data_IF_808233582604
#
_entry.id   IF_808233582604
#
_cell.length_a   1.000
_cell.length_b   1.000
_cell.length_c   1.000
_cell.angle_alpha   90.00
_cell.angle_beta   90.00
_cell.angle_gamma   90.00
#
_symmetry.space_group_name_H-M   'P 1'
#
loop_
_entity.id
_entity.type
_entity.pdbx_description
1 polymer ?
#
# COMPACT_ATOMS: atom_id res chain seq x y z
N UNK A 1 -37.48 -15.63 -23.92
CA UNK A 1 -37.70 -14.76 -23.23
C UNK A 1 -37.43 -15.73 -21.48
N UNK A 2 -36.74 -15.17 -20.54
CA UNK A 2 -36.42 -14.59 -20.25
C UNK A 2 -34.39 -15.01 -19.21
N UNK A 3 -33.46 -14.56 -19.85
CA UNK A 3 -32.23 -14.82 -19.11
C UNK A 3 -32.43 -13.93 -18.06
N UNK A 4 -32.28 -14.64 -16.66
CA UNK A 4 -32.09 -15.02 -15.38
C UNK A 4 -30.30 -13.86 -15.04
N UNK A 5 -30.25 -12.97 -15.34
CA UNK A 5 -28.55 -12.44 -15.27
C UNK A 5 -28.56 -12.70 -13.63
N UNK A 6 -27.52 -13.39 -13.57
CA UNK A 6 -27.29 -13.00 -11.79
C UNK A 6 -26.65 -11.83 -11.75
N UNK A 7 -27.40 -10.61 -10.76
CA UNK A 7 -26.17 -9.71 -10.47
C UNK A 7 -24.90 -10.01 -10.01
N UNK A 8 -23.95 -9.67 -10.43
CA UNK A 8 -22.39 -9.61 -10.01
C UNK A 8 -22.84 -9.04 -8.99
N UNK A 9 -21.65 -9.98 -8.36
CA UNK A 9 -21.78 -9.77 -6.69
C UNK A 9 -21.01 -8.22 -6.59
N UNK A 10 -21.72 -6.93 -6.53
CA UNK A 10 -20.64 -6.04 -6.65
C UNK A 10 -20.20 -5.80 -4.50
N UNK A 11 -19.19 -5.16 -4.33
CA UNK A 11 -19.21 -4.51 -3.60
C UNK A 11 -19.98 -3.79 -2.71
N UNK A 12 -20.75 -4.59 -1.96
CA UNK A 12 -21.72 -3.60 -0.99
C UNK A 12 -21.14 -2.74 -0.62
N UNK A 13 -21.37 -1.10 -1.21
CA UNK A 13 -21.05 -0.31 -0.01
C UNK A 13 -21.24 0.34 1.13
N UNK A 14 -22.18 -0.22 1.60
CA UNK A 14 -23.12 -0.31 2.90
C UNK A 14 -22.42 -0.85 4.07
N UNK A 15 -21.48 -1.71 4.12
CA UNK A 15 -20.35 -2.67 4.61
C UNK A 15 -19.36 -1.52 5.19
N UNK A 16 -18.58 -1.03 3.89
CA UNK A 16 -17.65 0.14 4.05
C UNK A 16 -18.14 1.46 5.51
N UNK A 17 -17.42 1.16 6.30
CA UNK A 17 -17.48 2.25 7.13
C UNK A 17 -16.38 3.32 6.33
N UNK A 18 -16.82 4.70 6.44
CA UNK A 18 -15.79 5.95 5.78
C UNK A 18 -14.81 5.47 7.09
N UNK A 19 -13.27 6.05 6.39
CA UNK A 19 -12.05 5.58 7.03
C UNK A 19 -12.10 4.42 7.83
N UNK A 20 -12.56 3.66 7.57
CA UNK A 20 -12.28 2.28 7.88
C UNK A 20 -10.96 1.10 6.82
N UNK A 21 -11.18 1.87 5.66
CA UNK A 21 -10.17 1.03 4.67
C UNK A 21 -8.84 2.06 3.98
N UNK A 22 -8.75 3.36 4.40
CA UNK A 22 -8.26 4.02 3.98
C UNK A 22 -7.98 5.20 5.28
N UNK A 23 -6.87 5.73 5.65
CA UNK A 23 -6.86 6.93 6.13
C UNK A 23 -6.47 8.39 5.74
N UNK A 24 -7.44 8.53 5.20
CA UNK A 24 -7.03 9.79 4.61
C UNK A 24 -9.27 9.88 4.41
N UNK A 25 -9.30 11.49 4.49
CA UNK A 25 -10.38 11.66 4.38
C UNK A 25 -10.41 12.92 3.02
N UNK A 26 -11.36 12.46 1.87
CA UNK A 26 -11.74 13.23 0.70
C UNK A 26 -12.35 14.39 1.43
N UNK A 27 -12.23 15.88 0.95
CA UNK A 27 -12.64 17.02 1.28
C UNK A 27 -12.45 17.64 0.13
N UNK A 28 -13.76 18.60 -0.56
CA UNK A 28 -13.54 19.82 -1.24
C UNK A 28 -13.57 18.50 -2.94
N UNK A 29 -13.82 18.14 -2.16
CA UNK A 29 -14.05 16.69 -4.41
C UNK A 29 -15.77 16.09 -4.38
N UNK A 30 -15.94 16.40 -5.87
CA UNK A 30 -17.12 15.85 -6.07
C UNK A 30 -16.56 14.63 -6.93
N UNK A 31 -17.69 13.71 -7.18
CA UNK A 31 -17.44 12.34 -8.05
C UNK A 31 -16.62 13.02 -9.43
N UNK A 32 -17.22 13.68 -9.88
CA UNK A 32 -16.85 14.23 -11.10
C UNK A 32 -14.67 14.11 -10.75
N UNK A 33 -14.69 14.74 -9.86
CA UNK A 33 -12.93 14.92 -9.87
C UNK A 33 -12.04 13.83 -9.55
N UNK A 34 -12.93 12.51 -8.98
CA UNK A 34 -12.25 11.14 -8.81
C UNK A 34 -12.22 10.81 -10.17
N UNK A 35 -12.99 10.96 -10.90
CA UNK A 35 -13.48 10.22 -12.57
C UNK A 35 -12.42 10.29 -13.30
N UNK A 36 -12.58 11.65 -13.64
CA UNK A 36 -11.43 12.48 -14.03
C UNK A 36 -9.47 11.94 -13.60
N UNK A 37 -9.48 11.94 -12.53
CA UNK A 37 -8.17 11.39 -11.98
C UNK A 37 -8.00 10.36 -12.35
N UNK A 38 -9.04 9.56 -12.05
CA UNK A 38 -8.68 7.68 -12.90
C UNK A 38 -8.84 7.71 -14.43
N UNK A 39 -9.52 8.35 -14.91
CA UNK A 39 -9.45 8.84 -16.48
C UNK A 39 -7.59 9.66 -16.68
N UNK A 40 -6.98 10.54 -16.17
CA UNK A 40 -6.02 11.08 -16.77
C UNK A 40 -4.98 9.70 -16.19
N UNK A 41 -5.22 9.18 -15.02
CA UNK A 41 -4.16 8.05 -14.57
C UNK A 41 -4.14 7.01 -15.82
N UNK A 42 -5.44 6.54 -16.44
CA UNK A 42 -5.61 5.69 -17.42
C UNK A 42 -4.97 6.08 -19.03
N UNK A 43 -4.81 7.06 -19.38
CA UNK A 43 -4.66 8.06 -20.19
C UNK A 43 -3.06 8.29 -20.31
N UNK A 44 -2.12 8.23 -18.98
CA UNK A 44 -1.20 8.43 -18.58
C UNK A 44 -0.12 7.76 -18.97
N UNK A 45 -0.94 6.10 -18.71
CA UNK A 45 -0.38 4.71 -18.48
C UNK A 45 0.44 4.10 -19.68
N UNK A 46 0.25 4.58 -20.73
CA UNK A 46 0.59 4.44 -22.11
C UNK A 46 0.50 3.64 -22.96
N UNK A 47 -0.74 2.75 -22.26
CA UNK A 47 -1.15 1.60 -22.92
C UNK A 47 -0.46 0.30 -21.92
N UNK A 48 -0.06 0.39 -21.15
CA UNK A 48 0.61 -0.86 -20.24
C UNK A 48 -1.05 -1.63 -20.01
N UNK A 49 -1.14 -2.72 -20.22
CA UNK A 49 -2.36 -3.30 -19.81
C UNK A 49 -2.86 -3.92 -18.43
N UNK A 50 -1.70 -4.07 -18.35
CA UNK A 50 -1.27 -4.18 -16.95
C UNK A 50 -1.00 -3.24 -15.51
N UNK A 51 -1.18 -2.11 -15.89
CA UNK A 51 -1.17 -0.97 -14.96
C UNK A 51 -2.66 -0.81 -13.92
N UNK A 52 -3.06 -0.15 -15.06
CA UNK A 52 -4.62 -0.34 -14.25
C UNK A 52 -4.99 -2.21 -12.89
N UNK A 53 -4.78 -3.31 -13.52
CA UNK A 53 -4.90 -4.31 -12.93
C UNK A 53 -3.76 -4.40 -11.99
N UNK A 54 -2.80 -3.62 -11.83
CA UNK A 54 -1.92 -3.15 -10.36
C UNK A 54 -1.95 -2.64 -9.54
N UNK A 55 -2.63 -1.72 -9.97
CA UNK A 55 -3.67 -0.35 -9.09
C UNK A 55 -4.79 -1.54 -8.62
N UNK A 56 -5.80 -2.08 -9.15
CA UNK A 56 -6.72 -3.15 -8.65
C UNK A 56 -6.10 -3.81 -7.42
N UNK A 57 -5.12 -4.62 -7.56
CA UNK A 57 -4.33 -5.72 -6.81
C UNK A 57 -3.61 -5.22 -5.63
N UNK A 58 -2.92 -3.93 -6.04
CA UNK A 58 -2.58 -3.40 -4.23
C UNK A 58 -3.86 -2.59 -3.95
N UNK A 59 -4.49 -2.03 -4.14
CA UNK A 59 -5.85 -2.06 -3.41
C UNK A 59 -6.58 -3.44 -2.53
N UNK A 60 -6.92 -4.27 -3.62
CA UNK A 60 -7.07 -5.84 -3.00
C UNK A 60 -6.41 -6.16 -2.07
N UNK A 61 -4.90 -5.81 -2.21
CA UNK A 61 -3.88 -6.84 -0.96
C UNK A 61 -3.89 -5.93 0.36
N UNK A 62 -4.28 -4.25 -0.31
CA UNK A 62 -4.39 -3.54 0.89
C UNK A 62 -5.99 -3.98 1.94
N UNK A 63 -7.00 -4.12 1.32
CA UNK A 63 -8.37 -4.46 2.15
C UNK A 63 -8.35 -6.23 2.91
N UNK A 64 -7.65 -6.81 1.61
CA UNK A 64 -6.95 -8.23 2.66
C UNK A 64 -5.74 -8.31 3.87
N UNK A 65 -4.96 -7.35 3.71
CA UNK A 65 -4.62 -7.00 4.71
C UNK A 65 -5.02 -6.45 6.26
N UNK A 66 -6.38 -6.18 5.82
CA UNK A 66 -7.60 -5.52 6.88
C UNK A 66 -8.35 -6.81 7.06
N UNK A 67 -8.70 -7.56 6.40
CA UNK A 67 -9.95 -8.52 7.19
C UNK A 67 -9.26 -9.04 8.45
N UNK A 68 -10.34 -8.96 9.23
CA UNK A 68 -9.96 -9.28 10.84
C UNK A 68 -9.52 -10.94 11.23
N UNK A 69 -9.81 -11.74 10.22
CA UNK A 69 -9.59 -13.19 10.49
C UNK A 69 -8.08 -13.30 9.57
N UNK A 70 -7.36 -12.27 9.17
CA UNK A 70 -6.45 -12.59 8.49
C UNK A 70 -4.83 -12.75 9.78
N UNK A 71 -4.07 -13.88 9.38
CA UNK A 71 -2.85 -14.20 10.32
C UNK A 71 -2.09 -12.69 10.10
N UNK A 72 -1.34 -12.69 11.66
CA UNK A 72 -0.13 -11.46 11.06
C UNK A 72 0.81 -11.62 10.00
N UNK A 73 1.20 -12.80 9.72
CA UNK A 73 1.97 -12.71 8.52
C UNK A 73 1.59 -12.72 7.27
N UNK A 74 0.19 -13.11 6.81
CA UNK A 74 -0.62 -12.93 5.85
C UNK A 74 -0.47 -11.33 5.85
N UNK A 75 -1.29 -10.79 6.67
CA UNK A 75 -1.35 -9.33 6.39
C UNK A 75 -0.14 -8.53 6.32
N UNK A 76 0.76 -8.90 7.10
CA UNK A 76 2.30 -8.59 6.51
C UNK A 76 2.81 -8.71 5.07
N UNK A 77 2.41 -10.06 4.58
CA UNK A 77 2.60 -10.29 3.08
C UNK A 77 1.94 -9.92 2.36
N UNK A 78 0.60 -9.56 2.68
CA UNK A 78 -0.53 -8.48 1.45
C UNK A 78 0.13 -6.96 1.94
N UNK A 79 0.63 -6.71 2.87
CA UNK A 79 1.06 -5.32 2.83
C UNK A 79 2.39 -5.39 1.89
N UNK A 80 3.41 -6.01 2.12
CA UNK A 80 4.60 -5.88 1.46
C UNK A 80 4.17 -6.06 -0.67
N UNK A 81 3.10 -7.26 -0.53
CA UNK A 81 3.18 -7.49 -2.18
C UNK A 81 2.60 -5.84 -2.41
N UNK A 82 1.71 -5.42 -1.90
CA UNK A 82 1.06 -3.65 -2.05
C UNK A 82 2.28 -2.73 -2.44
N UNK A 83 3.25 -2.80 -1.76
CA UNK A 83 4.56 -1.99 -1.76
C UNK A 83 5.36 -2.15 -2.71
N UNK A 84 5.40 -3.53 -3.28
CA UNK A 84 6.05 -3.87 -4.64
C UNK A 84 5.10 -3.75 -5.33
N UNK A 85 4.06 -3.69 -5.38
CA UNK A 85 3.36 -3.40 -7.15
C UNK A 85 3.57 -1.77 -6.94
N UNK A 86 2.73 -0.92 -5.72
CA UNK A 86 3.12 0.17 -5.90
C UNK A 86 4.35 0.81 -6.69
N UNK A 87 5.38 0.15 -6.08
CA UNK A 87 6.87 0.50 -6.89
C UNK A 87 6.99 -0.04 -8.49
N UNK A 88 6.34 -1.20 -8.68
CA UNK A 88 6.56 -1.65 -9.69
C UNK A 88 5.40 -0.93 -10.95
N UNK A 89 4.30 -0.22 -10.35
CA UNK A 89 3.52 0.63 -11.59
C UNK A 89 4.35 2.40 -11.16
N UNK A 90 5.28 2.50 -10.51
CA UNK A 90 6.45 3.89 -10.96
C UNK A 90 7.21 3.59 -11.76
N UNK A 91 8.03 2.32 -11.63
CA UNK A 91 8.99 2.20 -12.12
C UNK A 91 8.88 1.73 -14.01
N UNK A 92 7.77 0.91 -14.32
CA UNK A 92 7.13 0.88 -15.40
C UNK A 92 6.95 2.15 -16.20
N UNK A 93 6.09 3.06 -15.59
CA UNK A 93 5.58 4.01 -16.23
C UNK A 93 6.98 5.06 -16.47
N UNK A 94 7.83 5.14 -15.95
CA UNK A 94 9.11 5.90 -15.83
C UNK A 94 9.83 5.19 -17.25
N UNK A 95 9.53 4.07 -17.66
CA UNK A 95 10.20 3.18 -18.54
C UNK A 95 11.99 2.75 -18.01
N UNK A 96 12.30 3.06 -16.40
CA UNK A 96 13.55 3.22 -15.94
C UNK A 96 13.85 1.49 -16.56
N UNK A 97 15.10 1.03 -16.85
CA UNK A 97 16.20 0.24 -15.67
C UNK A 97 16.68 0.43 -15.27
N UNK A 98 15.74 0.42 -13.73
CA UNK A 98 16.45 0.74 -12.46
C UNK A 98 16.34 -0.40 -12.03
N UNK A 99 17.70 -1.14 -11.42
CA UNK A 99 17.65 -2.38 -10.63
C UNK A 99 17.81 -1.90 -8.96
N UNK A 100 16.46 -1.63 -8.61
CA UNK A 100 16.32 -1.28 -6.86
C UNK A 100 16.78 -2.44 -6.52
N UNK A 101 17.28 -3.05 -5.14
CA UNK A 101 17.00 -4.01 -4.62
C UNK A 101 15.75 -3.85 -3.85
N UNK A 102 14.90 -5.15 -3.44
CA UNK A 102 13.80 -5.06 -2.68
C UNK A 102 13.66 -4.67 -1.28
N UNK A 103 14.93 -4.68 -0.79
CA UNK A 103 15.08 -4.16 0.73
C UNK A 103 14.97 -2.51 0.45
N UNK A 104 15.40 -1.77 -0.65
CA UNK A 104 15.38 -0.47 -0.86
C UNK A 104 14.15 0.12 -1.42
N UNK A 105 12.98 -0.86 -1.92
CA UNK A 105 12.19 -0.12 -2.75
C UNK A 105 11.43 0.95 -2.33
N UNK A 106 11.00 0.78 -1.08
CA UNK A 106 10.09 1.60 -0.03
C UNK A 106 10.44 3.00 0.12
N UNK A 107 11.66 2.69 0.62
CA UNK A 107 12.78 4.15 0.86
C UNK A 107 13.20 4.69 -0.78
N UNK A 108 13.13 4.09 -1.46
CA UNK A 108 13.26 4.80 -3.39
C UNK A 108 11.86 5.32 -3.29
N UNK A 109 11.04 4.87 -3.32
CA UNK A 109 9.40 5.47 -3.69
C UNK A 109 9.22 7.03 -2.90
N UNK A 110 9.41 6.59 -1.39
CA UNK A 110 9.81 7.85 -0.50
C UNK A 110 10.29 9.01 -0.50
N UNK A 111 11.80 8.73 -1.32
CA UNK A 111 12.44 9.70 -1.32
C UNK A 111 12.18 10.49 -2.93
N UNK A 112 11.68 9.72 -3.81
CA UNK A 112 10.92 10.04 -5.43
C UNK A 112 9.72 10.92 -5.01
N UNK A 113 9.23 10.92 -3.66
CA UNK A 113 7.62 11.51 -3.95
C UNK A 113 7.79 12.21 -2.52
N UNK A 114 9.12 12.74 -2.16
CA UNK A 114 9.00 13.42 -1.17
C UNK A 114 8.70 12.65 -0.13
N UNK A 115 8.18 11.94 0.13
CA UNK A 115 7.34 11.16 1.42
C UNK A 115 8.49 10.99 3.06
N UNK A 116 8.01 10.96 3.88
CA UNK A 116 8.77 10.87 5.16
C UNK A 116 9.04 9.41 4.62
N UNK A 117 10.50 9.22 4.83
CA UNK A 117 11.08 7.77 5.20
C UNK A 117 10.78 6.96 6.56
N UNK A 118 9.92 6.12 6.88
CA UNK A 118 9.63 5.23 7.98
C UNK A 118 10.91 4.81 8.63
N UNK A 119 11.09 4.69 9.50
CA UNK A 119 12.09 3.39 10.32
C UNK A 119 12.54 2.13 9.69
N UNK A 120 11.22 1.02 9.58
CA UNK A 120 11.03 0.03 8.67
C UNK A 120 11.69 -0.14 7.50
N UNK A 121 11.93 0.94 6.57
CA UNK A 121 12.18 1.31 5.65
C UNK A 121 13.38 1.47 5.02
N UNK A 122 13.76 1.90 6.30
CA UNK A 122 15.49 2.77 5.90
C UNK A 122 15.73 1.38 5.63
N UNK A 123 16.98 1.61 4.67
CA UNK A 123 18.16 0.63 4.01
C UNK A 123 18.88 1.54 3.95
N UNK A 124 20.68 0.89 4.28
CA UNK A 124 21.69 1.33 3.67
C UNK A 124 22.16 0.16 3.20
N UNK A 125 23.87 0.42 2.51
CA UNK A 125 24.30 -0.64 1.81
C UNK A 125 25.11 -1.69 2.88
N UNK A 126 25.32 -1.57 3.79
CA UNK A 126 25.57 -1.91 4.88
C UNK A 126 24.43 -2.71 5.89
N UNK A 127 23.24 -2.48 5.73
CA UNK A 127 22.20 -2.99 6.96
C UNK A 127 20.74 -3.04 6.11
N UNK A 128 20.34 -3.88 5.70
CA UNK A 128 18.93 -4.32 5.17
C UNK A 128 17.88 -3.66 5.71
N UNK A 129 16.80 -3.25 5.45
CA UNK A 129 15.54 -2.61 5.80
C UNK A 129 15.09 -3.65 7.00
N UNK A 130 14.62 -3.41 7.85
CA UNK A 130 13.91 -4.52 8.99
C UNK A 130 13.22 -5.08 8.46
N UNK A 131 12.16 -4.66 7.88
CA UNK A 131 10.91 -4.76 6.38
C UNK A 131 11.67 -5.97 5.85
N UNK A 132 12.80 -5.95 5.08
CA UNK A 132 13.35 -6.71 4.34
C UNK A 132 13.54 -7.70 4.50
N UNK A 133 14.54 -7.81 6.28
CA UNK A 133 14.74 -8.86 6.77
C UNK A 133 13.17 -10.00 6.91
N UNK A 134 12.60 -9.53 7.47
CA UNK A 134 11.23 -10.37 7.62
C UNK A 134 10.60 -11.16 6.56
N UNK A 135 10.48 -9.82 5.80
CA UNK A 135 9.83 -10.55 4.32
C UNK A 135 10.84 -11.61 3.65
N UNK A 136 12.25 -11.74 3.80
CA UNK A 136 13.14 -12.71 3.34
C UNK A 136 12.73 -14.06 3.83
N UNK A 137 12.66 -13.74 5.68
CA UNK A 137 12.52 -14.84 6.22
C UNK A 137 11.14 -15.65 6.50
N UNK A 138 10.71 -14.66 5.95
CA UNK A 138 9.18 -15.16 6.02
C UNK A 138 8.51 -16.02 4.47
N UNK A 139 9.53 -15.58 3.50
CA UNK A 139 9.50 -15.87 2.23
C UNK A 139 10.61 -17.14 1.74
N UNK A 140 11.65 -17.45 2.67
CA UNK A 140 12.50 -18.08 2.20
C UNK A 140 12.48 -19.36 3.21
N UNK A 141 12.68 -18.94 4.63
CA UNK A 141 12.60 -20.08 5.31
C UNK A 141 11.48 -20.49 6.33
N UNK A 142 9.94 -19.85 5.68
CA UNK A 142 8.75 -19.51 6.03
C UNK A 142 8.88 -19.66 7.73
N UNK A 143 9.24 -18.49 8.11
CA UNK A 143 9.84 -18.10 9.45
C UNK A 143 9.67 -16.25 9.38
N UNK A 144 8.62 -16.27 10.81
CA UNK A 144 7.75 -14.88 10.83
C UNK A 144 8.44 -14.46 12.72
N UNK A 145 9.48 -13.30 12.34
CA UNK A 145 10.19 -13.14 13.64
C UNK A 145 10.37 -14.33 14.45
N UNK A 146 11.29 -14.97 14.13
CA UNK A 146 11.82 -16.35 14.20
C UNK A 146 11.46 -17.15 14.76
N UNK A 147 9.70 -17.27 14.36
CA UNK A 147 8.99 -18.17 14.73
C UNK A 147 8.09 -18.64 13.47
N UNK A 148 7.73 -20.49 13.32
CA UNK A 148 6.74 -20.71 12.12
C UNK A 148 5.75 -19.69 12.07
N UNK A 149 5.26 -19.70 10.67
CA UNK A 149 4.60 -18.98 10.18
C UNK A 149 3.38 -19.68 10.88
N UNK A 150 2.62 -18.15 11.67
CA UNK A 150 1.20 -18.21 11.99
C UNK A 150 1.29 -18.51 13.92
N UNK A 151 2.76 -18.71 14.65
CA UNK A 151 3.03 -18.79 15.48
C UNK A 151 3.36 -17.07 16.20
N UNK A 152 4.34 -16.41 15.49
CA UNK A 152 4.53 -15.31 15.76
C UNK A 152 3.38 -14.20 15.51
N UNK A 153 3.25 -12.78 16.22
CA UNK A 153 2.58 -11.32 15.47
C UNK A 153 3.74 -10.72 15.52
N UNK A 154 3.47 -9.41 14.95
CA UNK A 154 4.29 -8.51 14.04
C UNK A 154 5.02 -8.10 15.56
N UNK A 155 6.07 -7.64 15.30
CA UNK A 155 7.51 -7.86 16.86
C UNK A 155 7.58 -8.53 17.40
N UNK A 156 7.13 -10.47 17.13
CA UNK A 156 7.76 -11.33 17.87
C UNK A 156 6.39 -11.39 18.99
N UNK A 157 6.81 -12.38 19.67
CA UNK A 157 5.67 -13.24 20.68
C UNK A 157 6.20 -12.43 22.19
N UNK A 158 7.55 -11.45 21.94
CA UNK A 158 7.80 -10.58 23.62
C UNK A 158 6.90 -9.80 23.55
N UNK A 159 6.51 -8.96 24.56
CA UNK A 159 5.95 -7.97 24.89
C UNK A 159 6.71 -7.00 24.06
N UNK A 160 6.06 -6.65 22.77
CA UNK A 160 6.49 -5.41 21.96
C UNK A 160 6.57 -4.12 22.17
N UNK A 161 8.33 -3.64 22.00
CA UNK A 161 8.30 -2.01 22.10
C UNK A 161 7.54 -1.34 21.13
N UNK A 162 6.66 -2.31 20.51
CA UNK A 162 5.60 -1.35 18.90
C UNK A 162 4.67 -2.65 18.26
N UNK A 163 3.51 -2.79 19.34
CA UNK A 163 2.52 -3.50 18.86
C UNK A 163 1.74 -3.09 18.14
N UNK A 164 1.53 -3.31 16.74
CA UNK A 164 1.14 -3.43 15.77
C UNK A 164 1.34 -1.94 14.79
N UNK A 165 2.16 -1.15 15.24
CA UNK A 165 2.50 0.40 14.55
C UNK A 165 2.96 0.42 13.20
N UNK A 166 4.05 -1.00 13.09
CA UNK A 166 4.50 -1.00 11.48
C UNK A 166 3.46 -1.42 10.33
N UNK A 167 2.25 -1.97 11.05
CA UNK A 167 1.46 -2.57 10.24
C UNK A 167 0.19 -1.50 9.55
N UNK A 168 0.34 -0.56 10.79
CA UNK A 168 -0.43 0.38 10.27
C UNK A 168 0.00 2.06 9.61
N UNK A 169 1.55 1.66 9.20
CA UNK A 169 2.43 2.60 8.80
C UNK A 169 2.29 1.98 7.53
N UNK A 170 2.61 0.62 7.45
CA UNK A 170 2.58 -0.39 5.86
C UNK A 170 1.61 0.47 5.59
N UNK A 171 -0.16 0.21 6.32
CA UNK A 171 -1.30 0.57 5.33
C UNK A 171 -1.35 1.91 4.73
N UNK A 172 -1.22 2.98 6.06
CA UNK A 172 -0.59 4.35 5.73
C UNK A 172 -0.01 4.51 4.14
N UNK A 173 1.20 3.88 4.46
CA UNK A 173 1.94 3.99 3.11
C UNK A 173 1.54 3.90 2.03
N UNK A 174 0.93 2.87 1.79
CA UNK A 174 0.48 2.22 0.94
C UNK A 174 -0.47 2.90 0.21
N UNK A 175 -1.60 3.52 0.90
CA UNK A 175 -2.52 5.11 0.92
C UNK A 175 -1.84 5.53 -0.11
N UNK A 176 -0.74 6.61 0.62
CA UNK A 176 -0.10 7.45 0.27
C UNK A 176 0.52 7.32 -1.59
N UNK A 177 1.51 6.44 -1.21
CA UNK A 177 1.53 5.73 -2.85
C UNK A 177 0.54 5.61 -3.45
N UNK A 178 -0.38 5.04 -3.28
CA UNK A 178 -1.70 5.03 -4.15
C UNK A 178 -1.96 6.26 -4.79
N UNK A 179 -2.47 7.40 -3.79
CA UNK A 179 -2.61 8.92 -4.13
C UNK A 179 -1.83 9.32 -5.30
N UNK A 180 -0.02 8.88 -4.42
CA UNK A 180 1.20 9.94 -5.48
C UNK A 180 0.89 8.93 -6.72
N UNK A 181 0.64 7.84 -7.06
CA UNK A 181 0.32 6.99 -8.35
C UNK A 181 -0.39 7.38 -9.70
N UNK A 182 -1.69 7.39 -8.58
CA UNK A 182 -2.60 7.80 -9.43
C UNK A 182 -3.29 8.86 -9.37
N UNK A 183 -2.24 9.99 -8.88
CA UNK A 183 -2.58 11.06 -8.78
C UNK A 183 -1.74 12.16 -8.83
N UNK A 184 -1.60 13.27 -8.43
CA UNK A 184 -0.53 14.40 -8.44
C UNK A 184 0.36 13.80 -7.08
N UNK A 185 1.76 13.80 -7.21
CA UNK A 185 2.63 13.09 -6.12
C UNK A 185 3.08 14.40 -5.23
N UNK A 186 2.76 16.02 -6.25
CA UNK A 186 3.09 16.91 -4.97
C UNK A 186 1.61 17.26 -4.30
N UNK A 187 0.48 16.62 -4.07
CA UNK A 187 -0.57 16.85 -2.76
C UNK A 187 -0.02 17.05 -1.26
N UNK A 188 -0.36 17.70 -0.28
CA UNK A 188 0.10 17.68 0.62
C UNK A 188 -0.21 16.53 1.62
N UNK A 189 -1.36 15.71 1.32
CA UNK A 189 -1.65 14.42 2.06
C UNK A 189 -0.46 13.18 1.76
N UNK A 190 0.05 13.29 0.45
CA UNK A 190 1.65 12.58 0.36
C UNK A 190 2.36 12.24 0.89
N UNK A 191 2.38 13.41 1.69
CA UNK A 191 3.38 13.97 2.41
C UNK A 191 3.60 14.11 3.68
N UNK A 192 2.47 13.57 4.29
CA UNK A 192 1.87 13.15 5.41
C UNK A 192 2.74 12.01 6.21
N UNK A 193 3.37 12.45 7.61
CA UNK A 193 4.16 10.62 8.19
C UNK A 193 2.53 9.82 8.32
N UNK A 194 3.55 8.59 8.42
CA UNK A 194 2.83 8.00 8.71
C UNK A 194 2.70 7.50 10.10
N UNK A 195 3.55 7.44 11.25
CA UNK A 195 4.10 6.98 12.11
C UNK A 195 2.17 7.53 13.41
N UNK A 196 1.34 8.23 12.98
CA UNK A 196 0.40 8.72 13.45
C UNK A 196 -1.32 8.19 12.67
N UNK A 197 -1.78 7.91 14.14
CA UNK A 197 -3.37 7.47 13.70
C UNK A 197 -4.45 8.33 13.03
N UNK A 198 -4.24 10.06 13.00
CA UNK A 198 -4.70 10.85 12.30
C UNK A 198 -5.21 10.68 10.99
N UNK A 199 -6.26 10.73 10.55
CA UNK A 199 -6.70 11.33 9.39
C UNK A 199 -6.18 12.11 9.25
N UNK A 200 -5.63 11.93 7.86
CA UNK A 200 -5.28 13.63 7.19
C UNK A 200 -6.52 13.92 5.60
N UNK A 201 -6.36 14.96 5.80
CA UNK A 201 -7.54 15.76 4.37
C UNK A 201 -6.61 15.42 3.06
N UNK A 202 -7.42 14.98 2.06
CA UNK A 202 -7.27 14.56 0.78
C UNK A 202 -8.01 15.76 0.05
N UNK A 203 -7.19 16.52 -0.49
CA UNK A 203 -7.49 17.65 -1.78
C UNK A 203 -7.52 17.08 -2.87
N UNK A 204 -8.05 16.45 -3.75
CA UNK A 204 -7.69 16.29 -5.14
C UNK A 204 -6.99 17.39 -6.20
N UNK A 205 -7.79 18.39 -5.66
CA UNK A 205 -7.61 19.85 -6.49
C UNK A 205 -7.03 20.74 -5.41
N UNK A 206 -5.85 21.53 -5.52
CA UNK A 206 -5.44 22.41 -4.84
C UNK A 206 -5.85 23.75 -5.15
#
# INVERSE_FOLDING_TARGET
MRRSARPAAGIDQRILKSGVLVDFALIRCTVADVIELALDYLDSEGGDPRAPKRVAAVIHALFLAQYPHSLPFEQFQYLYMALDACFKLVVVKEAQKLSVPHAGRVQWMCEKFDMPVPDWAKSDKATPSSLSVIRNDTVHEALFFDGPLGFSIYGGNQPAADPGNTTLQMQAMVCRLLVAVLGNPGISYVKTPVDTRQRHALELRG
#
